data_IF_173234432774
#
_entry.id   IF_173234432774
#
_cell.length_a   1.000
_cell.length_b   1.000
_cell.length_c   1.000
_cell.angle_alpha   90.00
_cell.angle_beta   90.00
_cell.angle_gamma   90.00
#
_symmetry.space_group_name_H-M   'P 1'
#
loop_
_entity.id
_entity.type
_entity.pdbx_description
1 polymer ?
#
# COMPACT_ATOMS: atom_id res chain seq x y z
N UNK A 1 11.82 -21.36 -0.26
CA UNK A 1 11.11 -20.19 0.34
C UNK A 1 10.32 -20.66 1.27
N UNK A 2 10.69 -19.98 2.65
CA UNK A 2 10.02 -20.32 3.99
C UNK A 2 8.53 -19.44 4.02
N UNK A 3 7.68 -20.00 5.07
CA UNK A 3 5.91 -19.69 4.85
C UNK A 3 6.28 -19.57 6.33
N UNK A 4 6.30 -18.04 6.70
CA UNK A 4 5.71 -17.95 8.55
C UNK A 4 4.53 -17.35 8.28
N UNK A 5 4.13 -17.56 9.98
CA UNK A 5 2.75 -16.80 10.24
C UNK A 5 3.29 -15.31 11.02
N UNK A 6 2.74 -14.15 10.56
CA UNK A 6 2.98 -13.25 10.62
C UNK A 6 1.43 -12.31 11.13
N UNK A 7 1.38 -11.76 12.24
CA UNK A 7 0.39 -10.57 12.34
C UNK A 7 1.02 -9.25 11.91
N UNK A 8 0.17 -8.28 11.28
CA UNK A 8 1.30 -6.93 11.40
C UNK A 8 0.71 -5.79 12.33
N UNK A 9 -0.13 -6.19 13.26
CA UNK A 9 -0.71 -5.91 14.85
C UNK A 9 0.07 -6.66 15.93
N UNK A 10 0.95 -7.60 15.51
CA UNK A 10 1.35 -8.61 17.21
C UNK A 10 3.40 -8.09 16.15
N UNK A 11 3.76 -6.81 16.72
CA UNK A 11 4.94 -6.60 16.85
C UNK A 11 5.98 -7.46 16.70
N UNK A 12 5.76 -8.57 18.28
CA UNK A 12 6.89 -9.62 18.05
C UNK A 12 7.20 -10.61 16.87
N UNK A 13 5.38 -10.93 16.08
CA UNK A 13 5.54 -11.59 15.12
C UNK A 13 6.23 -11.06 14.01
N UNK A 14 5.98 -9.67 13.71
CA UNK A 14 6.76 -8.95 13.07
C UNK A 14 8.35 -8.97 12.73
N UNK A 15 8.74 -8.61 14.05
CA UNK A 15 10.21 -8.94 14.34
C UNK A 15 11.03 -10.05 13.86
N UNK A 16 10.06 -11.21 14.07
CA UNK A 16 10.45 -12.68 14.08
C UNK A 16 10.73 -12.82 12.73
N UNK A 17 9.50 -12.31 11.92
CA UNK A 17 9.48 -12.52 10.08
C UNK A 17 11.19 -11.77 9.94
N UNK A 18 11.14 -10.56 10.61
CA UNK A 18 12.09 -9.53 9.55
C UNK A 18 13.42 -9.77 10.32
N UNK A 19 13.92 -10.41 11.32
CA UNK A 19 15.09 -10.51 11.57
C UNK A 19 16.25 -10.95 11.32
N UNK A 20 16.29 -11.60 10.07
CA UNK A 20 17.21 -12.13 8.89
C UNK A 20 17.27 -11.58 7.58
N UNK A 21 16.04 -11.09 7.37
CA UNK A 21 16.05 -10.34 6.33
C UNK A 21 16.93 -9.49 5.80
N UNK A 22 17.15 -9.23 4.52
CA UNK A 22 18.19 -8.12 3.64
C UNK A 22 17.10 -6.78 3.18
N UNK A 23 15.70 -7.30 2.40
CA UNK A 23 15.06 -6.63 2.21
C UNK A 23 14.20 -7.18 2.73
N UNK A 24 13.19 -6.08 2.90
CA UNK A 24 11.51 -5.54 3.08
C UNK A 24 10.37 -5.12 1.92
N UNK A 25 9.79 -6.23 1.47
CA UNK A 25 8.64 -5.71 0.44
C UNK A 25 7.34 -5.80 1.13
N UNK A 26 6.92 -4.59 1.99
CA UNK A 26 5.64 -4.40 2.66
C UNK A 26 4.57 -4.73 1.64
N UNK A 27 3.95 -5.21 1.59
CA UNK A 27 2.60 -4.84 0.55
C UNK A 27 1.35 -5.50 1.32
N UNK A 28 1.25 -5.78 2.30
CA UNK A 28 0.32 -5.71 3.45
C UNK A 28 -0.12 -4.85 4.25
N UNK A 29 -1.72 -4.96 3.30
CA UNK A 29 -2.82 -3.67 3.70
C UNK A 29 -3.71 -4.22 4.06
N UNK A 30 -4.88 -3.56 4.55
CA UNK A 30 -6.05 -3.54 4.96
C UNK A 30 -6.99 -2.89 3.44
N UNK A 31 -7.38 -3.59 2.87
CA UNK A 31 -8.22 -2.91 1.72
C UNK A 31 -9.67 -3.27 1.92
N UNK A 32 -10.08 -2.28 2.98
CA UNK A 32 -12.04 -2.19 2.75
C UNK A 32 -12.06 -0.69 2.69
N UNK A 33 -13.07 -0.49 1.83
CA UNK A 33 -13.22 0.83 1.22
C UNK A 33 -13.65 2.00 1.93
N UNK A 34 -14.86 1.29 3.06
CA UNK A 34 -15.77 1.79 4.03
C UNK A 34 -16.00 1.08 4.87
N UNK A 35 -15.91 1.39 6.12
CA UNK A 35 -16.72 0.53 7.58
C UNK A 35 -17.16 1.48 8.45
N UNK A 36 -18.45 1.35 9.44
CA UNK A 36 -19.09 1.85 10.05
C UNK A 36 -17.72 1.96 11.75
N UNK A 37 -16.66 1.67 11.52
CA UNK A 37 -15.49 1.53 12.63
C UNK A 37 -14.16 1.53 11.84
N UNK A 38 -14.42 3.04 10.85
CA UNK A 38 -13.10 3.01 9.73
C UNK A 38 -11.83 2.97 10.32
N UNK A 39 -11.99 4.19 11.74
CA UNK A 39 -10.83 4.11 12.22
C UNK A 39 -10.38 3.00 13.03
N UNK A 40 -10.76 2.05 13.48
CA UNK A 40 -10.38 0.34 13.79
C UNK A 40 -10.16 -0.30 12.96
N UNK A 41 -11.20 -0.18 12.09
CA UNK A 41 -10.87 -1.36 11.01
C UNK A 41 -9.73 -1.15 9.62
N UNK A 42 -9.20 0.21 9.28
CA UNK A 42 -8.84 0.77 8.15
C UNK A 42 -7.46 1.89 8.63
N UNK A 43 -7.48 2.37 9.70
CA UNK A 43 -6.67 3.43 9.77
C UNK A 43 -5.26 2.98 10.59
N UNK A 44 -5.88 2.07 12.18
CA UNK A 44 -5.52 1.72 12.62
C UNK A 44 -4.14 0.57 12.66
N UNK A 45 -5.08 -0.43 11.56
CA UNK A 45 -4.20 -1.31 11.46
C UNK A 45 -3.49 -0.69 10.25
N UNK A 46 -4.20 -0.28 9.09
CA UNK A 46 -2.28 0.67 8.69
C UNK A 46 -1.53 1.20 9.03
N UNK A 47 -1.75 2.10 10.14
CA UNK A 47 -0.84 2.72 10.70
C UNK A 47 0.46 2.13 11.77
N UNK A 48 -0.30 0.95 12.21
CA UNK A 48 0.43 0.13 13.44
C UNK A 48 0.96 -0.57 12.77
N UNK A 49 0.29 -1.19 11.90
CA UNK A 49 1.07 -2.08 10.81
C UNK A 49 2.30 -2.09 10.02
N UNK A 50 1.66 -0.77 9.85
CA UNK A 50 3.02 0.07 9.46
C UNK A 50 4.48 0.17 9.85
N UNK A 51 3.97 0.68 11.11
CA UNK A 51 5.14 1.34 12.51
C UNK A 51 5.63 -0.28 12.85
N UNK A 52 4.98 -0.92 12.99
CA UNK A 52 5.72 -2.19 13.85
C UNK A 52 6.59 -2.83 12.67
N UNK A 53 6.24 -2.63 11.58
CA UNK A 53 7.16 -2.78 9.93
C UNK A 53 8.67 -2.28 10.38
N UNK A 54 8.47 -1.23 10.27
CA UNK A 54 9.55 -0.03 10.48
C UNK A 54 10.20 -0.26 11.87
N UNK A 55 9.89 -0.72 13.41
CA UNK A 55 10.52 -1.02 14.06
C UNK A 55 11.12 -2.41 14.21
N UNK A 56 11.05 -3.20 13.48
CA UNK A 56 11.09 -4.75 13.01
C UNK A 56 12.54 -3.98 11.93
N UNK A 57 12.24 -3.28 11.35
CA UNK A 57 14.12 -3.29 10.26
C UNK A 57 14.69 -2.60 10.95
N UNK A 58 14.34 -1.70 12.06
CA UNK A 58 15.35 -0.75 12.73
C UNK A 58 16.01 -1.98 13.63
N UNK A 59 15.13 -2.66 14.56
CA UNK A 59 15.48 -3.55 15.20
C UNK A 59 16.53 -4.88 14.68
N UNK A 60 16.49 -5.15 13.27
CA UNK A 60 17.01 -6.61 12.52
C UNK A 60 18.57 -5.99 12.89
N UNK A 61 18.71 -4.66 12.39
CA UNK A 61 20.62 -4.59 12.18
C UNK A 61 20.83 -5.07 10.47
N UNK A 62 20.03 -5.93 9.66
CA UNK A 62 20.19 -6.60 8.49
C UNK A 62 19.37 -6.00 7.34
N UNK A 63 18.38 -5.30 7.50
CA UNK A 63 17.86 -4.81 6.57
C UNK A 63 18.10 -3.59 6.03
N UNK A 64 18.38 -3.84 4.55
CA UNK A 64 19.03 -2.52 3.91
C UNK A 64 18.38 -1.91 2.33
N UNK A 65 17.09 -2.58 2.54
CA UNK A 65 16.46 -2.32 1.62
C UNK A 65 14.34 -2.83 2.17
N UNK A 66 14.25 -1.20 1.93
CA UNK A 66 12.22 -1.35 1.91
C UNK A 66 11.88 -1.09 1.13
N UNK A 67 10.98 -1.69 -0.08
CA UNK A 67 10.05 -1.53 -0.70
C UNK A 67 8.84 -1.50 0.18
N UNK A 68 7.69 0.35 -0.17
CA UNK A 68 6.61 0.28 0.10
C UNK A 68 5.51 0.36 -0.60
N UNK A 69 4.48 -0.63 -0.53
CA UNK A 69 3.31 -0.63 -1.46
C UNK A 69 2.22 0.30 -0.94
N UNK A 70 2.39 1.00 -1.63
CA UNK A 70 1.06 2.32 -0.90
C UNK A 70 -0.12 2.35 -1.89
N UNK A 71 -0.52 3.28 -2.76
CA UNK A 71 -1.35 3.12 -3.64
C UNK A 71 -1.54 4.78 -3.62
N UNK A 72 -1.75 5.20 -5.19
CA UNK A 72 -2.72 6.60 -6.03
C UNK A 72 -3.64 6.82 -4.86
N UNK A 73 -4.53 6.48 -4.00
CA UNK A 73 -5.19 6.70 -2.84
C UNK A 73 -4.37 7.60 -1.94
N UNK A 74 -3.07 7.01 -1.84
CA UNK A 74 -2.43 7.99 -0.80
C UNK A 74 -2.01 9.65 -1.30
N UNK A 75 -2.07 9.68 -2.83
CA UNK A 75 -1.27 10.85 -3.35
C UNK A 75 -2.54 11.64 -4.11
N UNK A 76 -4.20 11.04 -4.36
CA UNK A 76 -4.92 12.09 -4.92
C UNK A 76 -5.79 11.97 -3.56
N UNK A 77 -5.96 13.48 -4.07
CA UNK A 77 -6.38 14.34 -2.61
C UNK A 77 -8.26 13.94 -3.25
N UNK A 78 -9.38 14.38 -2.40
CA UNK A 78 -10.50 13.74 -2.35
C UNK A 78 -11.45 15.29 -3.03
N UNK A 79 -10.72 16.17 -2.85
CA UNK A 79 -11.13 17.28 -4.10
C UNK A 79 -10.15 17.15 -5.93
N UNK A 80 -9.34 15.84 -6.16
CA UNK A 80 -9.02 15.81 -7.30
C UNK A 80 -10.38 15.84 -8.72
N UNK A 81 -9.70 17.11 -9.60
CA UNK A 81 -10.71 17.24 -10.91
C UNK A 81 -9.79 16.59 -11.84
N UNK A 82 -10.48 16.14 -12.90
CA UNK A 82 -10.43 15.69 -14.08
C UNK A 82 -9.49 16.35 -14.64
N UNK A 83 -8.24 16.00 -15.56
CA UNK A 83 -7.25 16.81 -16.04
C UNK A 83 -6.07 17.30 -15.19
N UNK A 84 -6.10 17.27 -13.73
CA UNK A 84 -5.32 17.36 -13.24
C UNK A 84 -3.70 16.02 -13.01
N UNK A 85 -2.91 16.38 -12.79
CA UNK A 85 -1.46 15.48 -13.00
C UNK A 85 -1.22 15.28 -11.65
N UNK A 86 -0.99 13.96 -11.00
CA UNK A 86 -0.71 13.25 -9.65
C UNK A 86 1.04 13.48 -9.83
N UNK A 87 1.65 13.66 -8.85
CA UNK A 87 3.38 14.07 -8.90
C UNK A 87 3.46 13.04 -7.87
N UNK A 88 4.60 12.93 -7.62
CA UNK A 88 5.20 12.22 -6.39
C UNK A 88 5.14 13.82 -5.30
N UNK A 89 4.29 14.78 -5.29
CA UNK A 89 4.17 15.88 -4.13
C UNK A 89 2.93 16.53 -3.75
N UNK A 90 1.76 15.07 -4.72
CA UNK A 90 1.06 15.27 -4.37
C UNK A 90 0.20 14.44 -3.22
N UNK A 91 -0.41 14.80 -2.42
CA UNK A 91 -0.87 14.24 -1.11
C UNK A 91 -2.67 13.86 -0.93
N UNK A 92 -2.98 13.21 -0.22
CA UNK A 92 -4.47 12.97 -0.31
C UNK A 92 -4.32 13.72 1.55
N UNK A 93 -4.14 14.60 1.51
CA UNK A 93 -4.07 15.19 2.76
C UNK A 93 -6.12 16.11 3.29
N UNK A 94 -6.57 15.73 2.66
CA UNK A 94 -7.95 16.45 2.81
C UNK A 94 -8.29 14.90 2.74
N UNK A 95 -7.91 13.91 3.04
CA UNK A 95 -9.01 12.98 3.04
C UNK A 95 -9.23 12.78 4.72
N UNK A 96 -10.78 12.11 4.88
CA UNK A 96 -11.17 11.98 5.96
C UNK A 96 -11.53 10.35 6.29
N UNK A 97 -12.16 10.52 7.37
CA UNK A 97 -12.40 9.19 8.10
C UNK A 97 -13.71 8.99 7.69
N UNK A 98 -14.58 10.09 7.27
CA UNK A 98 -16.18 10.14 6.92
C UNK A 98 -16.47 9.66 5.47
N UNK A 99 -15.15 10.24 4.71
CA UNK A 99 -15.39 10.07 3.43
C UNK A 99 -14.61 9.51 2.50
N UNK A 100 -13.47 9.52 3.39
CA UNK A 100 -12.19 8.76 2.08
C UNK A 100 -11.21 7.98 3.41
N UNK A 101 -11.38 7.10 3.80
CA UNK A 101 -11.00 5.78 5.12
C UNK A 101 -9.59 5.33 4.76
N UNK A 102 -9.89 5.07 3.32
CA UNK A 102 -9.19 4.05 2.73
C UNK A 102 -7.58 5.25 2.61
N UNK A 103 -8.09 5.96 1.66
CA UNK A 103 -7.11 6.81 1.32
C UNK A 103 -6.50 7.49 2.28
N UNK A 104 -7.13 8.23 3.72
CA UNK A 104 -6.19 8.40 4.55
C UNK A 104 -5.60 7.63 5.08
N UNK A 105 -5.89 6.34 5.27
CA UNK A 105 -4.54 4.96 5.64
C UNK A 105 -4.03 5.13 4.92
N UNK A 106 -3.45 4.72 3.52
CA UNK A 106 -2.80 4.78 2.84
C UNK A 106 -2.00 6.55 2.92
N UNK A 107 -2.44 7.30 3.06
CA UNK A 107 -1.62 8.70 3.04
C UNK A 107 -1.16 8.51 4.45
N UNK A 108 -1.37 8.11 5.68
CA UNK A 108 -1.00 7.84 6.67
C UNK A 108 0.15 7.20 6.95
N UNK A 109 -0.32 5.88 6.32
CA UNK A 109 1.10 5.51 5.89
C UNK A 109 1.80 5.66 5.38
N UNK A 110 1.63 5.82 4.20
CA UNK A 110 3.34 6.36 3.00
C UNK A 110 4.05 7.27 4.12
N UNK A 111 3.40 8.61 4.92
CA UNK A 111 4.07 9.52 5.38
C UNK A 111 4.64 8.96 6.14
N UNK A 112 4.37 8.09 7.45
CA UNK A 112 4.72 7.62 8.27
C UNK A 112 6.07 6.81 7.88
N UNK A 113 6.28 6.34 6.89
CA UNK A 113 7.49 5.36 5.54
C UNK A 113 8.23 6.35 5.68
N UNK A 114 8.09 7.67 4.66
CA UNK A 114 9.28 8.86 4.46
C UNK A 114 9.60 9.58 5.73
N UNK A 115 8.76 10.03 6.57
CA UNK A 115 9.25 10.53 7.87
C UNK A 115 10.33 9.52 8.46
N UNK A 116 10.21 8.19 8.75
CA UNK A 116 11.05 7.62 9.30
C UNK A 116 12.25 7.14 8.61
N UNK A 117 11.41 7.28 6.69
CA UNK A 117 13.42 6.94 6.28
C UNK A 117 14.28 8.50 6.20
N UNK A 118 13.78 9.35 6.52
CA UNK A 118 14.44 10.94 6.44
C UNK A 118 15.19 11.00 7.67
N UNK A 119 15.21 9.98 8.78
CA UNK A 119 15.63 10.00 10.06
C UNK A 119 16.94 9.13 9.72
N UNK A 120 17.00 8.26 8.88
CA UNK A 120 18.21 7.28 8.62
C UNK A 120 19.20 7.54 7.58
N UNK A 121 19.65 8.66 7.11
CA UNK A 121 21.13 8.94 6.93
C UNK A 121 21.55 8.19 5.74
N UNK A 122 20.62 8.09 5.08
CA UNK A 122 20.81 7.28 3.23
C UNK A 122 21.28 5.80 3.69
N UNK A 123 21.16 5.23 5.18
CA UNK A 123 21.63 3.71 5.17
C UNK A 123 20.57 2.73 5.33
N UNK A 124 19.24 2.99 4.55
CA UNK A 124 18.31 2.18 3.99
C UNK A 124 17.99 2.69 3.20
N UNK A 125 17.99 2.14 1.80
CA UNK A 125 17.11 2.15 0.35
C UNK A 125 15.80 1.79 0.90
N UNK A 126 15.41 2.97 0.45
CA UNK A 126 13.61 3.34 0.26
C UNK A 126 12.94 3.56 -1.10
N UNK A 127 11.90 2.32 -1.44
CA UNK A 127 11.14 3.17 -2.50
C UNK A 127 9.58 2.64 -2.41
N UNK A 128 8.71 3.59 -2.95
CA UNK A 128 7.36 3.98 -2.42
C UNK A 128 6.45 3.78 -3.58
N UNK A 129 5.82 2.34 -3.95
CA UNK A 129 5.30 2.07 -4.88
C UNK A 129 3.67 2.62 -4.93
N UNK A 130 3.39 3.07 -5.71
CA UNK A 130 1.69 3.77 -5.42
C UNK A 130 0.99 3.39 -6.85
N UNK A 131 0.32 1.99 -6.97
CA UNK A 131 -0.42 1.35 -7.54
C UNK A 131 -1.58 2.08 -8.10
N UNK A 132 -2.21 2.22 -9.18
CA UNK A 132 -3.62 2.39 -9.11
C UNK A 132 -4.30 0.89 -8.95
N UNK A 133 -5.18 1.04 -9.60
CA UNK A 133 -6.46 -0.34 -9.88
C UNK A 133 -5.86 -1.29 -10.34
N UNK A 134 -5.29 -2.68 -9.74
CA UNK A 134 -4.41 -3.57 -9.79
C UNK A 134 -5.43 -4.63 -10.35
N UNK A 135 -5.17 -5.05 -11.71
CA UNK A 135 -5.74 -6.00 -12.09
C UNK A 135 -4.83 -7.23 -12.99
N UNK A 136 -5.81 -9.03 -12.82
CA UNK A 136 -4.65 -9.63 -13.51
C UNK A 136 -5.16 -10.82 -13.30
N UNK A 137 -4.47 -11.94 -13.44
CA UNK A 137 -4.83 -12.97 -13.25
C UNK A 137 -4.70 -13.86 -11.50
N UNK A 138 -5.78 -14.45 -11.12
CA UNK A 138 -5.53 -13.87 -10.06
C UNK A 138 -4.91 -15.87 -9.11
N UNK A 139 -4.33 -15.62 -8.46
CA UNK A 139 -3.42 -17.14 -8.04
C UNK A 139 -4.45 -17.67 -7.18
N UNK A 140 -5.17 -17.03 -6.54
CA UNK A 140 -6.25 -18.19 -5.62
C UNK A 140 -7.67 -16.94 -5.81
N UNK A 141 -9.00 -17.42 -5.57
CA UNK A 141 -10.08 -17.46 -4.94
C UNK A 141 -10.22 -16.00 -4.33
N UNK A 142 -9.18 -16.22 -3.18
CA UNK A 142 -9.40 -15.08 -2.27
C UNK A 142 -8.77 -13.53 -2.86
N UNK A 143 -7.93 -13.83 -4.27
CA UNK A 143 -7.65 -12.55 -5.40
C UNK A 143 -9.22 -11.95 -5.70
N UNK A 144 -9.73 -12.69 -5.49
CA UNK A 144 -11.19 -11.90 -6.04
C UNK A 144 -11.72 -11.06 -5.78
N UNK A 145 -11.43 -10.51 -4.75
CA UNK A 145 -12.00 -9.42 -3.12
C UNK A 145 -11.17 -8.18 -3.75
N UNK A 146 -11.45 -7.41 -3.52
CA UNK A 146 -10.89 -6.18 -3.61
C UNK A 146 -10.91 -5.68 -5.12
N UNK A 147 -10.18 -5.05 -5.80
CA UNK A 147 -9.96 -3.95 -7.05
C UNK A 147 -10.68 -5.45 -8.57
N UNK A 148 -10.15 -6.40 -8.43
CA UNK A 148 -11.16 -7.28 -9.28
C UNK A 148 -12.72 -7.74 -8.64
N UNK A 149 -12.95 -7.71 -7.51
CA UNK A 149 -14.42 -7.79 -7.70
C UNK A 149 -15.22 -6.37 -8.51
N UNK A 150 -14.43 -5.51 -8.67
CA UNK A 150 -15.70 -4.33 -9.73
C UNK A 150 -15.17 -4.84 -11.03
N UNK A 151 -14.36 -5.43 -11.22
CA UNK A 151 -14.72 -6.00 -12.89
C UNK A 151 -15.62 -7.25 -12.94
N UNK A 152 -15.56 -8.16 -12.05
CA UNK A 152 -16.80 -9.24 -12.04
C UNK A 152 -18.06 -8.69 -11.23
N UNK A 153 -18.43 -7.34 -10.69
CA UNK A 153 -19.35 -6.80 -10.33
C UNK A 153 -19.93 -6.18 -12.06
N UNK A 154 -19.35 -5.56 -13.16
CA UNK A 154 -19.95 -5.12 -14.55
C UNK A 154 -19.40 -6.58 -15.07
N UNK A 155 -18.69 -7.70 -15.31
CA UNK A 155 -19.44 -8.79 -15.86
C UNK A 155 -20.64 -9.12 -15.29
N UNK A 156 -20.74 -9.82 -14.30
CA UNK A 156 -22.11 -10.38 -14.10
C UNK A 156 -23.48 -9.58 -14.38
N UNK A 157 -23.11 -7.73 -15.09
CA UNK A 157 -24.13 -6.96 -15.06
C UNK A 157 -24.76 -6.48 -13.61
N UNK A 158 -24.39 -6.62 -12.47
CA UNK A 158 -24.49 -6.06 -11.64
C UNK A 158 -24.71 -4.51 -11.03
N UNK A 159 -24.24 -3.63 -12.24
CA UNK A 159 -23.96 -2.42 -12.19
C UNK A 159 -25.10 -2.35 -13.01
N UNK A 160 -26.39 -1.85 -12.63
CA UNK A 160 -27.71 -1.44 -14.05
C UNK A 160 -27.09 -0.02 -15.18
N UNK A 161 -26.10 0.34 -15.03
CA UNK A 161 -25.95 1.85 -15.34
C UNK A 161 -24.27 2.33 -15.52
N UNK A 162 -23.92 2.82 -16.72
CA UNK A 162 -22.35 3.38 -16.98
C UNK A 162 -22.38 4.60 -16.11
N UNK A 163 -21.60 4.75 -15.25
CA UNK A 163 -20.72 5.51 -14.37
C UNK A 163 -19.82 6.20 -15.22
N UNK A 164 -19.66 7.08 -15.34
CA UNK A 164 -18.50 8.59 -15.78
C UNK A 164 -17.40 8.07 -15.17
N UNK A 165 -16.70 6.98 -14.84
CA UNK A 165 -15.75 7.39 -14.11
C UNK A 165 -14.37 6.90 -14.95
N UNK A 166 -13.09 7.41 -14.56
CA UNK A 166 -11.82 7.64 -15.28
C UNK A 166 -11.17 6.57 -14.58
N UNK A 167 -10.54 5.38 -14.64
CA UNK A 167 -10.30 4.21 -13.54
C UNK A 167 -8.58 4.01 -14.42
N UNK A 168 -7.59 4.23 -13.89
CA UNK A 168 -6.50 3.89 -14.63
C UNK A 168 -5.91 2.50 -13.96
N UNK A 169 -5.61 1.45 -14.63
CA UNK A 169 -5.37 -0.17 -14.40
C UNK A 169 -4.08 -0.08 -14.63
N UNK A 170 -3.65 -1.12 -13.95
CA UNK A 170 -2.11 -1.70 -13.77
C UNK A 170 -2.22 -3.59 -14.02
N UNK A 171 -1.03 -3.86 -14.54
CA UNK A 171 -1.24 -5.43 -14.37
C UNK A 171 -0.74 -5.88 -13.44
N UNK A 172 -0.85 -6.54 -12.67
CA UNK A 172 -0.07 -7.17 -11.04
C UNK A 172 0.99 -7.27 -11.75
N UNK A 173 1.48 -8.52 -12.89
CA UNK A 173 2.55 -8.36 -13.23
C UNK A 173 3.50 -7.44 -13.85
N UNK A 174 3.15 -6.35 -13.94
CA UNK A 174 3.98 -5.21 -14.33
C UNK A 174 4.19 -4.22 -12.60
N UNK A 175 3.30 -4.90 -11.60
CA UNK A 175 3.11 -4.09 -10.66
C UNK A 175 4.44 -4.90 -9.66
N UNK A 176 4.47 -6.56 -9.53
CA UNK A 176 5.40 -7.57 -9.32
C UNK A 176 6.56 -7.12 -9.80
N UNK A 177 6.82 -6.51 -10.83
CA UNK A 177 8.22 -6.54 -12.18
C UNK A 177 8.84 -4.98 -11.69
N UNK A 178 8.12 -4.05 -11.02
CA UNK A 178 8.25 -2.39 -10.65
C UNK A 178 8.96 -3.03 -8.78
N UNK A 179 8.64 -3.75 -8.26
CA UNK A 179 8.53 -4.10 -6.80
C UNK A 179 9.96 -4.96 -7.16
N UNK A 180 10.12 -5.77 -7.72
CA UNK A 180 11.78 -6.65 -7.78
C UNK A 180 12.91 -5.56 -8.16
N UNK A 181 12.31 -4.84 -9.83
CA UNK A 181 13.27 -3.70 -10.04
C UNK A 181 14.05 -2.32 -9.16
N UNK A 182 12.83 -2.33 -7.73
CA UNK A 182 12.80 -1.60 -6.84
C UNK A 182 13.70 -1.96 -5.82
N UNK A 183 14.06 -2.77 -5.89
CA UNK A 183 15.15 -3.65 -4.88
C UNK A 183 16.56 -3.16 -5.42
N UNK A 184 16.51 -3.05 -6.55
CA UNK A 184 17.93 -2.89 -6.68
C UNK A 184 18.33 -1.75 -7.92
N UNK A 185 17.21 -1.15 -8.74
CA UNK A 185 17.66 0.03 -9.31
C UNK A 185 16.37 1.62 -9.12
N UNK A 186 16.84 2.38 -9.55
CA UNK A 186 15.95 3.32 -9.68
C UNK A 186 17.25 4.52 -8.56
N UNK A 187 16.53 5.87 -8.36
CA UNK A 187 17.16 6.95 -7.32
C UNK A 187 17.39 6.50 -6.04
N UNK A 188 18.21 6.48 -5.28
CA UNK A 188 17.95 6.33 -3.72
C UNK A 188 17.30 7.96 -3.55
N UNK A 189 16.48 7.52 -2.84
CA UNK A 189 15.25 9.39 -2.17
C UNK A 189 15.61 9.66 -0.91
#
# INVERSE_FOLDING_TARGET
>A
MDIVEMDLLDAESVRKAVADCESVIHTAAVVVLKSKRAQEKIVDPSVVGTRNVLDAIDSSGTVRCLIHTSSTAAIRPSSWEDGQTLTTDTWAEDATIEENPYGLAKYSAERLVRDWHSSKEDSIRMVTINPCVVLGPPLSKRHLNGSPSILMMLLRREIPFVIPMHISIVDVRDVAEAHVRAMTRGPVS
#
